data_IF_614408023433
#
_entry.id   IF_614408023433
#
_cell.length_a   1.000
_cell.length_b   1.000
_cell.length_c   1.000
_cell.angle_alpha   90.00
_cell.angle_beta   90.00
_cell.angle_gamma   90.00
#
_symmetry.space_group_name_H-M   'P 1'
#
loop_
_entity.id
_entity.type
_entity.pdbx_description
1 polymer ?
#
# COMPACT_ATOMS: atom_id res chain seq x y z
N UNK A 1 -15.27 -8.56 -10.64
CA UNK A 1 -14.87 -9.23 -9.60
C UNK A 1 -15.92 -8.72 -8.36
N UNK A 2 -16.57 -10.01 -7.52
CA UNK A 2 -17.62 -8.98 -6.62
C UNK A 2 -17.36 -7.22 -6.24
N UNK A 3 -18.17 -7.08 -6.43
CA UNK A 3 -17.60 -5.14 -5.56
C UNK A 3 -18.23 -5.61 -4.24
N UNK A 4 -17.20 -5.69 -3.35
CA UNK A 4 -17.26 -5.38 -2.34
C UNK A 4 -17.45 -4.08 -1.83
N UNK A 5 -18.74 -3.91 -1.31
CA UNK A 5 -18.95 -2.60 -0.77
C UNK A 5 -17.75 -1.69 0.61
N UNK A 6 -16.94 -1.14 0.13
CA UNK A 6 -15.84 -0.31 1.03
C UNK A 6 -17.02 0.23 2.18
N UNK A 7 -16.86 0.31 2.88
CA UNK A 7 -17.01 1.90 3.84
C UNK A 7 -16.59 2.39 4.08
N UNK A 8 -17.17 3.60 3.98
CA UNK A 8 -16.35 5.38 3.71
C UNK A 8 -15.08 4.77 4.10
N UNK A 9 -14.79 4.79 5.87
CA UNK A 9 -13.90 5.17 6.22
C UNK A 9 -12.46 4.21 5.72
N UNK A 10 -13.01 2.95 5.03
CA UNK A 10 -12.05 2.32 4.22
C UNK A 10 -11.82 2.39 2.87
N UNK A 11 -12.48 3.45 2.39
CA UNK A 11 -12.31 3.58 1.17
C UNK A 11 -11.18 5.19 0.91
N UNK A 12 -11.52 5.65 2.38
CA UNK A 12 -10.76 7.28 2.88
C UNK A 12 -9.49 6.68 3.13
N UNK A 13 -9.42 6.02 3.96
CA UNK A 13 -7.90 4.97 4.19
C UNK A 13 -7.25 4.73 2.88
N UNK A 14 -7.57 4.05 2.27
CA UNK A 14 -6.92 3.28 0.79
C UNK A 14 -6.39 4.72 -0.10
N UNK A 15 -7.29 5.63 -0.21
CA UNK A 15 -7.11 7.18 -0.48
C UNK A 15 -5.99 7.85 -0.13
N UNK A 16 -5.97 7.84 0.80
CA UNK A 16 -5.04 8.18 2.20
C UNK A 16 -3.73 7.53 1.71
N UNK A 17 -3.50 6.46 1.48
CA UNK A 17 -2.24 5.60 1.40
C UNK A 17 -1.53 5.92 -0.51
N UNK A 18 -2.47 5.84 -0.94
CA UNK A 18 -2.40 6.38 -2.45
C UNK A 18 -2.01 7.56 -2.71
N UNK A 19 -2.20 8.57 -2.62
CA UNK A 19 -2.33 10.22 -2.54
C UNK A 19 -0.59 10.72 -1.56
N UNK A 20 -0.54 9.95 -0.75
CA UNK A 20 0.76 10.15 -0.19
C UNK A 20 1.97 9.35 -0.82
N UNK A 21 1.54 8.21 -1.38
CA UNK A 21 2.48 7.93 -2.04
C UNK A 21 2.70 8.44 -3.74
N UNK A 22 2.17 8.78 -4.07
CA UNK A 22 1.59 9.75 -5.30
C UNK A 22 3.00 11.42 -4.97
N UNK A 23 1.81 11.99 -3.50
CA UNK A 23 3.27 12.96 -3.59
C UNK A 23 4.75 12.92 -3.31
N UNK A 24 4.75 11.60 -2.58
CA UNK A 24 6.38 11.27 -2.54
C UNK A 24 7.01 10.88 -3.85
N UNK A 25 6.40 10.08 -4.41
CA UNK A 25 6.93 9.57 -5.31
C UNK A 25 7.83 10.64 -6.10
N UNK A 26 7.43 11.93 -6.57
CA UNK A 26 7.78 12.95 -7.78
C UNK A 26 8.13 14.33 -6.85
N UNK A 27 8.43 13.87 -5.54
CA UNK A 27 8.78 15.04 -4.28
C UNK A 27 10.43 15.59 -5.13
N UNK A 28 10.46 16.70 -5.05
CA UNK A 28 11.90 17.50 -5.64
C UNK A 28 12.85 17.02 -4.62
N UNK A 29 12.40 16.93 -3.02
CA UNK A 29 13.14 16.43 -1.90
C UNK A 29 12.52 14.82 -1.46
N UNK A 30 12.41 13.83 -2.06
CA UNK A 30 12.61 12.67 -1.62
C UNK A 30 13.84 12.46 -1.89
N UNK A 31 14.39 12.12 -0.16
CA UNK A 31 15.62 11.46 -0.23
C UNK A 31 15.94 10.29 -0.90
N UNK A 32 17.11 10.43 -1.23
CA UNK A 32 17.89 9.39 -2.13
C UNK A 32 19.29 9.17 -1.36
N UNK A 33 19.90 7.71 -1.74
CA UNK A 33 20.96 7.24 -1.62
C UNK A 33 21.37 7.07 -3.06
N UNK A 34 22.84 8.26 -3.58
CA UNK A 34 22.83 8.36 -4.44
C UNK A 34 21.75 8.35 -5.94
N UNK A 35 22.15 7.58 -7.03
CA UNK A 35 20.72 7.92 -8.04
C UNK A 35 19.67 7.13 -7.51
N UNK A 36 19.49 6.75 -6.85
CA UNK A 36 18.17 5.84 -5.74
C UNK A 36 17.57 6.31 -5.14
N UNK A 37 16.04 6.41 -5.30
CA UNK A 37 15.03 7.21 -4.65
C UNK A 37 15.15 6.03 -3.29
N UNK A 38 15.21 6.42 -1.90
CA UNK A 38 15.23 5.96 -0.73
C UNK A 38 13.52 5.39 -0.79
N UNK A 39 13.47 3.94 -0.32
CA UNK A 39 12.29 3.20 -0.10
C UNK A 39 11.28 4.51 0.70
N UNK A 40 9.97 4.21 0.13
CA UNK A 40 8.78 4.50 0.66
C UNK A 40 8.38 3.72 1.81
N UNK A 41 7.79 3.93 3.07
CA UNK A 41 7.74 3.13 4.27
C UNK A 41 5.98 3.93 4.76
N UNK A 42 5.40 3.43 4.88
CA UNK A 42 3.85 3.56 5.56
C UNK A 42 3.39 2.84 6.31
N UNK A 43 2.89 2.54 6.91
CA UNK A 43 1.70 1.93 8.44
C UNK A 43 0.66 2.50 8.26
N UNK A 44 -0.18 1.38 7.97
CA UNK A 44 -1.41 1.13 8.25
C UNK A 44 -1.93 0.97 9.67
N UNK A 45 -2.05 1.75 10.44
CA UNK A 45 -2.72 1.42 12.25
C UNK A 45 -4.22 1.20 12.23
N UNK A 46 -5.07 -0.38 12.25
CA UNK A 46 -6.31 -0.12 12.51
C UNK A 46 -6.63 -0.96 13.54
N UNK A 47 -7.31 -1.27 14.43
CA UNK A 47 -8.54 -2.11 15.11
C UNK A 47 -8.55 -3.24 14.51
N UNK A 48 -8.26 -4.34 15.49
CA UNK A 48 -8.78 -5.83 14.81
C UNK A 48 -10.13 -5.82 14.35
N UNK A 49 -10.56 -6.96 12.99
CA UNK A 49 -11.87 -6.85 12.48
C UNK A 49 -12.12 -5.36 11.88
N UNK A 50 -11.26 -4.57 11.85
CA UNK A 50 -11.71 -3.22 11.08
C UNK A 50 -11.48 -3.13 9.40
N UNK A 51 -11.06 -4.24 9.00
CA UNK A 51 -10.66 -4.69 7.48
C UNK A 51 -9.47 -3.61 6.88
N UNK A 52 -8.69 -4.44 7.54
CA UNK A 52 -7.33 -3.90 7.28
C UNK A 52 -6.59 -4.47 5.76
N UNK A 53 -7.35 -5.71 5.55
CA UNK A 53 -7.05 -6.29 4.26
C UNK A 53 -7.86 -5.73 2.95
N UNK A 54 -9.13 -5.39 3.08
CA UNK A 54 -9.97 -4.57 2.03
C UNK A 54 -9.40 -3.00 1.95
N UNK A 55 -8.55 -2.82 2.92
CA UNK A 55 -8.46 -1.14 2.42
C UNK A 55 -7.06 -1.28 1.46
N UNK A 56 -5.83 -2.51 2.02
CA UNK A 56 -4.88 -2.91 1.17
C UNK A 56 -5.00 -3.07 -0.19
N UNK A 57 -6.25 -4.05 0.04
CA UNK A 57 -6.37 -4.27 -1.35
C UNK A 57 -6.99 -2.78 -2.77
N UNK A 58 -7.53 -2.19 -1.86
CA UNK A 58 -8.19 -1.15 -2.79
C UNK A 58 -7.12 -0.50 -3.02
N UNK A 59 -6.28 -0.17 -2.25
CA UNK A 59 -5.16 0.96 -2.47
C UNK A 59 -3.87 0.07 -3.57
N UNK A 60 -3.93 -0.90 -3.33
CA UNK A 60 -3.28 -1.53 -4.37
C UNK A 60 -3.97 -1.36 -6.18
N UNK A 61 -5.20 -1.59 -5.73
CA UNK A 61 -5.96 -1.36 -7.47
C UNK A 61 -5.67 -0.01 -7.44
N UNK A 62 -6.14 1.02 -6.52
CA UNK A 62 -5.72 2.74 -6.84
C UNK A 62 -4.24 3.02 -7.91
N UNK A 63 -3.14 2.05 -6.84
CA UNK A 63 -1.92 1.99 -6.73
C UNK A 63 -1.67 1.95 -9.16
N UNK A 64 -2.14 1.23 -9.00
CA UNK A 64 -2.00 0.40 -10.71
C UNK A 64 -2.53 1.66 -11.51
N UNK A 65 -3.49 2.51 -11.33
CA UNK A 65 -3.62 3.66 -12.25
C UNK A 65 -2.92 4.40 -12.01
N UNK A 66 -2.03 4.44 -11.30
CA UNK A 66 -0.76 5.58 -11.07
C UNK A 66 0.58 5.14 -11.91
N UNK A 67 0.50 4.13 -12.18
CA UNK A 67 1.98 3.83 -13.04
C UNK A 67 1.50 3.56 -14.31
N UNK A 68 2.42 4.30 -15.37
CA UNK A 68 2.27 3.75 -16.72
C UNK A 68 2.42 2.57 -16.98
N UNK A 69 3.40 1.73 -16.38
CA UNK A 69 3.48 0.40 -16.35
C UNK A 69 3.09 -0.58 -14.95
N UNK A 70 2.75 -1.62 -15.09
CA UNK A 70 2.12 -2.31 -14.31
C UNK A 70 3.48 -2.66 -13.10
N UNK A 71 2.95 -2.40 -11.91
CA UNK A 71 4.03 -2.63 -10.82
C UNK A 71 4.11 -3.90 -10.51
N UNK A 72 5.19 -4.41 -9.80
CA UNK A 72 5.10 -5.35 -9.07
C UNK A 72 4.50 -5.53 -7.54
N UNK A 73 3.71 -6.08 -7.60
CA UNK A 73 3.28 -5.94 -5.96
C UNK A 73 3.61 -7.32 -4.98
N UNK A 74 4.10 -7.02 -3.91
CA UNK A 74 3.94 -8.19 -2.83
C UNK A 74 3.40 -7.90 -1.84
N UNK A 75 2.20 -9.04 -1.67
CA UNK A 75 1.46 -9.29 -0.77
C UNK A 75 2.36 -10.37 0.87
N UNK A 76 2.88 -9.94 1.64
CA UNK A 76 3.55 -10.42 2.64
C UNK A 76 2.55 -10.04 3.82
N UNK A 77 2.04 -11.49 4.29
CA UNK A 77 1.23 -11.83 5.85
C UNK A 77 2.38 -12.61 6.83
N UNK A 78 2.57 -12.38 8.11
CA UNK A 78 3.07 -12.98 9.04
C UNK A 78 3.52 -14.35 8.43
N UNK A 79 4.51 -14.61 8.53
CA UNK A 79 5.39 -15.74 7.81
C UNK A 79 5.47 -16.51 9.01
N UNK A 80 4.81 -18.08 9.00
CA UNK A 80 5.17 -18.93 9.97
C UNK A 80 6.50 -19.66 9.68
N UNK A 81 7.55 -19.17 10.41
CA UNK A 81 8.47 -20.02 10.02
C UNK A 81 8.70 -21.35 11.21
N UNK A 82 8.46 -22.35 10.70
CA UNK A 82 8.32 -23.65 11.33
C UNK A 82 9.61 -24.23 11.75
N UNK A 83 10.38 -24.17 12.23
CA UNK A 83 11.96 -24.25 12.39
C UNK A 83 11.75 -26.19 11.96
N UNK A 84 12.51 -27.04 11.25
CA UNK A 84 12.32 -28.04 10.86
C UNK A 84 13.52 -28.45 12.08
N UNK A 85 13.19 -29.21 12.80
CA UNK A 85 14.72 -29.48 13.59
C UNK A 85 14.71 -30.74 12.78
#
# INVERSE_FOLDING_TARGET
MPDFELKVFQADAAKTIVDRYAFFAGHPYRPSKGPKPRPFFQALSALTGAGKTPVLAQAVTLLRSHFSSEPIIFWMSKAVMVPTY
#
